data_IF_129696112308
#
_entry.id   IF_129696112308
#
_cell.length_a   1.000
_cell.length_b   1.000
_cell.length_c   1.000
_cell.angle_alpha   90.00
_cell.angle_beta   90.00
_cell.angle_gamma   90.00
#
_symmetry.space_group_name_H-M   'P 1'
#
loop_
_entity.id
_entity.type
_entity.pdbx_description
1 polymer ?
#
# COMPACT_ATOMS: atom_id res chain seq x y z
N UNK A 1 17.99 -9.80 -17.35
CA UNK A 1 17.79 -9.57 -18.49
C UNK A 1 16.84 -8.38 -18.47
N UNK A 2 16.34 -7.24 -19.64
CA UNK A 2 15.34 -6.42 -19.40
C UNK A 2 14.00 -7.00 -19.63
N UNK A 3 13.14 -7.59 -18.55
CA UNK A 3 11.95 -7.66 -18.63
C UNK A 3 11.05 -6.79 -19.23
N UNK A 4 9.84 -6.32 -20.19
CA UNK A 4 9.02 -5.57 -20.43
C UNK A 4 8.07 -5.90 -19.84
N UNK A 5 7.29 -4.88 -18.93
CA UNK A 5 6.10 -5.30 -18.03
C UNK A 5 5.38 -4.88 -19.10
N UNK A 6 3.79 -5.37 -18.37
CA UNK A 6 2.89 -5.60 -18.67
C UNK A 6 1.82 -4.35 -19.08
N UNK A 7 1.57 -3.97 -20.14
CA UNK A 7 0.99 -3.02 -20.52
C UNK A 7 -0.32 -2.59 -19.13
N UNK A 8 -0.16 -1.20 -18.87
CA UNK A 8 -0.63 -1.22 -17.69
C UNK A 8 -0.09 -1.21 -16.67
N UNK A 9 1.07 -1.88 -16.40
CA UNK A 9 1.97 -2.38 -14.77
C UNK A 9 1.57 -0.50 -14.10
N UNK A 10 1.64 -1.41 -13.29
CA UNK A 10 1.15 -0.13 -12.10
C UNK A 10 2.36 -0.38 -10.27
N UNK A 11 2.46 0.62 -10.40
CA UNK A 11 2.93 0.51 -8.61
C UNK A 11 2.14 0.36 -7.98
N UNK A 12 1.59 0.09 -6.53
CA UNK A 12 0.58 0.07 -5.84
C UNK A 12 0.78 0.63 -4.54
N UNK A 13 2.29 1.31 -4.29
CA UNK A 13 2.13 1.76 -2.94
C UNK A 13 3.53 2.58 -2.82
N UNK A 14 3.06 4.10 -3.08
CA UNK A 14 4.05 5.03 -2.97
C UNK A 14 3.97 6.10 -2.28
N UNK A 15 4.18 7.58 -1.93
CA UNK A 15 3.82 8.12 -1.10
C UNK A 15 4.98 9.80 -1.88
N UNK A 16 4.43 10.87 -1.96
CA UNK A 16 4.87 11.56 -2.27
C UNK A 16 5.00 13.12 -1.28
N UNK A 17 6.07 13.50 -1.07
CA UNK A 17 6.37 14.75 0.09
C UNK A 17 6.88 15.88 -0.39
N UNK A 18 6.48 17.08 -0.29
CA UNK A 18 6.59 18.18 -0.32
C UNK A 18 5.81 19.08 -1.49
N UNK A 19 5.88 20.28 -1.88
CA UNK A 19 7.35 21.20 -1.59
C UNK A 19 6.66 21.72 0.14
N UNK A 20 7.36 21.61 1.07
CA UNK A 20 6.73 21.19 2.69
C UNK A 20 6.15 22.93 3.12
N UNK A 21 6.46 23.77 1.99
CA UNK A 21 6.23 24.92 1.49
C UNK A 21 4.56 25.64 1.41
N UNK A 22 3.86 24.80 0.90
CA UNK A 22 3.07 24.62 0.01
C UNK A 22 2.34 23.30 0.64
N UNK A 23 2.88 22.38 1.19
CA UNK A 23 1.82 21.26 2.01
C UNK A 23 2.65 21.10 3.32
N UNK A 24 2.37 21.74 4.56
CA UNK A 24 2.94 21.75 6.00
C UNK A 24 2.68 19.95 6.51
N UNK A 25 3.93 19.44 7.24
CA UNK A 25 3.94 18.75 7.53
C UNK A 25 2.80 18.15 8.84
N UNK A 26 2.51 17.80 9.47
CA UNK A 26 1.96 17.72 10.60
C UNK A 26 2.39 17.43 12.05
N UNK A 27 1.56 18.09 12.76
CA UNK A 27 2.20 18.22 13.90
C UNK A 27 0.84 17.91 15.12
N UNK A 28 1.28 16.46 16.00
CA UNK A 28 2.45 15.81 15.99
C UNK A 28 2.93 15.02 14.92
N UNK A 29 3.81 14.15 14.56
CA UNK A 29 4.34 13.46 13.34
C UNK A 29 5.60 12.77 13.84
N UNK A 30 5.84 11.24 13.79
CA UNK A 30 6.60 10.58 13.72
C UNK A 30 8.26 10.49 13.47
N UNK A 31 8.23 11.31 12.17
CA UNK A 31 9.42 11.96 11.21
C UNK A 31 9.33 13.00 10.51
N UNK A 32 9.91 13.70 9.93
CA UNK A 32 9.97 14.70 8.82
C UNK A 32 10.85 14.15 7.97
N UNK A 33 10.45 13.44 6.66
CA UNK A 33 10.39 13.26 5.43
C UNK A 33 11.29 14.22 4.69
N UNK A 34 12.79 14.28 3.38
CA UNK A 34 13.35 14.98 2.50
C UNK A 34 11.82 15.10 1.49
N UNK A 35 11.61 16.62 0.96
CA UNK A 35 10.85 16.51 -0.13
C UNK A 35 10.84 16.16 -1.66
N UNK A 36 9.89 14.70 -1.41
CA UNK A 36 9.60 13.79 -2.79
C UNK A 36 8.66 14.23 -3.85
N UNK A 37 8.91 15.13 -4.18
CA UNK A 37 7.94 15.54 -5.42
C UNK A 37 6.97 14.47 -6.43
N UNK A 38 5.80 14.98 -6.84
CA UNK A 38 5.16 14.42 -7.89
C UNK A 38 5.85 13.97 -9.50
N UNK A 39 7.07 14.92 -9.83
CA UNK A 39 8.08 15.30 -10.83
C UNK A 39 8.71 13.78 -10.60
N UNK A 40 9.20 13.45 -9.26
CA UNK A 40 10.21 12.38 -9.30
C UNK A 40 9.84 11.13 -9.02
N UNK A 41 8.59 11.13 -8.81
CA UNK A 41 7.46 9.86 -8.96
C UNK A 41 7.28 9.67 -10.31
N UNK A 42 6.66 10.37 -11.09
CA UNK A 42 6.69 10.21 -12.28
C UNK A 42 7.82 9.58 -13.33
N UNK A 43 8.53 10.58 -12.81
CA UNK A 43 10.58 10.06 -13.76
C UNK A 43 10.69 8.23 -12.81
N UNK A 44 10.68 8.41 -11.98
CA UNK A 44 10.49 6.92 -11.28
C UNK A 44 9.58 5.96 -12.07
N UNK A 45 8.41 6.19 -12.32
CA UNK A 45 7.37 5.48 -12.86
C UNK A 45 7.77 4.63 -14.18
N UNK A 46 8.32 6.25 -14.43
CA UNK A 46 8.90 6.11 -16.54
C UNK A 46 10.30 5.36 -16.54
N UNK A 47 11.01 5.29 -15.49
CA UNK A 47 12.44 4.57 -15.15
C UNK A 47 12.08 2.71 -15.00
N UNK A 48 10.71 2.41 -14.57
CA UNK A 48 10.31 1.40 -14.07
C UNK A 48 9.65 0.93 -14.94
N UNK A 49 9.04 1.82 -16.23
CA UNK A 49 8.14 1.13 -17.15
C UNK A 49 6.94 0.96 -16.85
N UNK A 50 6.47 1.39 -15.41
CA UNK A 50 5.51 1.71 -15.03
C UNK A 50 4.12 2.54 -15.59
N UNK A 51 3.03 2.46 -16.26
CA UNK A 51 2.24 3.32 -16.64
C UNK A 51 1.59 3.74 -15.40
N UNK A 52 1.14 2.99 -14.32
CA UNK A 52 0.16 3.70 -12.99
C UNK A 52 0.75 3.41 -12.09
N UNK A 53 0.90 4.27 -11.02
CA UNK A 53 0.71 4.54 -9.75
C UNK A 53 0.00 4.71 -8.94
N UNK A 54 -0.15 4.17 -7.51
CA UNK A 54 -0.84 4.58 -6.39
C UNK A 54 -0.18 5.05 -5.63
N UNK A 55 -0.53 6.62 -5.28
CA UNK A 55 -0.35 7.57 -4.10
C UNK A 55 -1.31 7.46 -2.76
N UNK A 56 -0.55 6.64 -1.51
CA UNK A 56 -0.84 6.21 -0.41
C UNK A 56 -0.50 7.48 0.72
N UNK A 57 -1.46 8.07 1.35
CA UNK A 57 -1.34 9.52 1.97
C UNK A 57 -0.57 9.06 2.91
N UNK A 58 0.54 9.60 3.18
CA UNK A 58 1.98 9.15 4.37
C UNK A 58 2.07 9.74 5.47
N UNK A 59 2.11 8.91 6.23
CA UNK A 59 1.31 9.70 8.17
C UNK A 59 2.91 10.86 8.51
N UNK A 60 3.49 11.74 8.01
CA UNK A 60 3.96 12.73 7.46
C UNK A 60 3.57 14.03 7.63
N UNK A 61 1.91 13.74 7.21
CA UNK A 61 0.86 14.84 7.27
C UNK A 61 -0.57 14.48 7.59
N UNK A 62 -0.69 13.46 8.22
CA UNK A 62 -1.42 12.51 8.79
C UNK A 62 -2.59 12.77 8.04
N UNK A 63 -3.91 13.51 8.58
CA UNK A 63 -5.30 13.82 8.01
C UNK A 63 -5.26 14.87 6.50
N UNK A 64 -3.74 15.15 6.77
CA UNK A 64 -4.36 16.37 5.71
C UNK A 64 -3.93 15.68 4.08
N UNK A 65 -4.73 15.22 3.38
CA UNK A 65 -4.23 14.87 2.28
C UNK A 65 -4.03 15.78 0.66
N UNK A 66 -3.79 17.16 0.94
CA UNK A 66 -3.40 18.01 0.06
C UNK A 66 -2.36 17.69 -1.14
N UNK A 67 -1.29 17.12 -0.45
CA UNK A 67 0.02 16.52 -1.40
C UNK A 67 -0.68 15.81 -2.24
N UNK A 68 -1.47 14.49 -2.01
CA UNK A 68 -1.47 13.95 -2.50
C UNK A 68 -2.59 14.00 -3.80
N UNK A 69 -3.72 14.86 -3.29
CA UNK A 69 -5.18 15.30 -4.00
C UNK A 69 -4.60 15.76 -5.52
N UNK A 70 -3.65 17.21 -5.15
CA UNK A 70 -3.07 17.76 -5.97
C UNK A 70 -2.47 16.81 -6.66
N UNK A 71 -1.25 16.11 -6.62
CA UNK A 71 -0.70 15.26 -7.32
C UNK A 71 -1.57 14.31 -8.56
N UNK A 72 -2.97 14.09 -7.52
CA UNK A 72 -3.89 13.30 -8.46
C UNK A 72 -4.17 14.22 -9.50
N UNK A 73 -4.79 15.40 -9.27
CA UNK A 73 -5.04 16.10 -10.02
C UNK A 73 -4.08 16.43 -11.08
N UNK A 74 -2.92 16.69 -10.77
CA UNK A 74 -1.91 16.91 -11.90
C UNK A 74 -1.53 15.42 -12.94
N UNK A 75 -1.71 14.29 -12.50
CA UNK A 75 -1.72 13.12 -13.25
C UNK A 75 -3.00 12.07 -13.27
N UNK A 76 -4.10 12.28 -13.29
CA UNK A 76 -5.52 11.44 -12.84
C UNK A 76 -5.66 10.31 -14.06
N UNK A 77 -4.82 10.42 -15.29
CA UNK A 77 -5.05 9.15 -16.29
C UNK A 77 -4.18 8.09 -15.68
N UNK A 78 -3.10 8.80 -14.74
CA UNK A 78 -1.87 7.39 -14.44
C UNK A 78 -1.94 7.03 -12.91
N UNK A 79 -2.58 8.34 -12.58
CA UNK A 79 -2.62 8.16 -10.93
C UNK A 79 -3.70 7.58 -9.91
N UNK A 80 -4.11 7.04 -8.97
CA UNK A 80 -4.85 7.01 -7.92
C UNK A 80 -4.50 6.87 -6.22
N UNK A 81 -5.29 7.42 -5.56
CA UNK A 81 -5.26 7.89 -4.27
C UNK A 81 -5.71 6.71 -3.11
N UNK A 82 -4.82 6.51 -2.19
CA UNK A 82 -6.01 5.79 -0.93
C UNK A 82 -5.46 7.04 -0.03
N UNK A 83 -6.73 7.61 0.66
CA UNK A 83 -6.75 9.02 1.67
C UNK A 83 -6.41 8.61 3.09
N UNK A 84 -5.88 9.02 4.06
CA UNK A 84 -6.47 9.17 5.59
C UNK A 84 -7.33 10.41 6.64
N UNK A 85 -8.20 9.86 6.92
CA UNK A 85 -9.13 10.48 7.90
C UNK A 85 -9.81 9.87 8.34
N UNK A 86 -11.11 10.60 8.99
CA UNK A 86 -12.13 9.86 9.83
C UNK A 86 -13.22 10.32 10.17
N UNK A 87 -14.16 10.42 11.30
CA UNK A 87 -15.23 11.08 11.36
C UNK A 87 -15.57 12.38 11.04
N UNK A 88 -14.76 13.08 11.08
CA UNK A 88 -14.41 14.26 10.10
C UNK A 88 -14.86 14.33 8.51
N UNK A 89 -14.85 13.47 8.04
CA UNK A 89 -14.95 13.35 6.64
C UNK A 89 -16.54 13.15 6.31
N UNK A 90 -17.22 13.92 5.33
CA UNK A 90 -18.52 13.95 4.82
C UNK A 90 -18.70 13.11 3.87
N UNK A 91 -19.84 12.52 3.59
CA UNK A 91 -20.58 11.67 1.85
C UNK A 91 -19.77 12.80 0.62
N UNK A 92 -20.15 14.29 1.32
CA UNK A 92 -19.62 15.35 -0.25
C UNK A 92 -18.20 14.82 -0.56
N UNK A 93 -17.62 15.22 1.09
CA UNK A 93 -16.28 14.82 0.77
C UNK A 93 -15.58 13.57 0.55
N UNK A 94 -15.96 12.67 0.64
CA UNK A 94 -15.86 11.30 -0.07
C UNK A 94 -15.86 11.60 -1.15
N UNK A 95 -17.38 11.88 -1.93
CA UNK A 95 -17.65 11.63 -3.29
C UNK A 95 -16.73 13.17 -4.52
N UNK A 96 -16.25 13.73 -3.52
CA UNK A 96 -15.27 14.62 -4.27
C UNK A 96 -13.65 14.00 -4.69
N UNK A 97 -13.38 13.57 -3.43
CA UNK A 97 -12.22 13.01 -3.45
C UNK A 97 -12.17 11.52 -4.44
N UNK A 98 -13.36 10.73 -4.90
CA UNK A 98 -13.49 9.94 -5.57
C UNK A 98 -13.47 10.39 -7.55
N UNK A 99 -14.15 11.68 -7.24
CA UNK A 99 -14.10 12.12 -8.43
C UNK A 99 -12.31 12.49 -8.70
N UNK A 100 -11.73 12.88 -7.72
CA UNK A 100 -10.01 13.15 -7.90
C UNK A 100 -9.25 12.26 -8.02
N UNK A 101 -9.83 10.83 -7.59
CA UNK A 101 -9.00 9.29 -8.21
C UNK A 101 -8.61 9.11 -6.91
N UNK A 102 -9.31 9.64 -5.54
CA UNK A 102 -8.97 8.51 -4.82
C UNK A 102 -10.22 6.85 -4.27
N UNK A 103 -9.74 5.98 -3.90
CA UNK A 103 -10.29 4.49 -4.08
C UNK A 103 -10.05 3.93 -2.93
N UNK A 104 -9.79 4.29 -1.22
CA UNK A 104 -9.07 4.02 -0.51
C UNK A 104 -9.36 4.88 0.68
N UNK A 105 -9.67 4.32 1.78
CA UNK A 105 -8.98 4.97 3.19
C UNK A 105 -7.50 3.96 4.12
N UNK A 106 -6.88 4.50 4.47
CA UNK A 106 -5.81 3.44 5.05
C UNK A 106 -5.79 3.98 6.84
N UNK A 107 -5.62 2.80 7.59
CA UNK A 107 -5.28 2.35 8.91
C UNK A 107 -4.36 2.22 8.88
N UNK A 108 -3.68 2.33 10.16
CA UNK A 108 -2.19 2.09 10.04
C UNK A 108 -2.40 1.79 11.71
N UNK A 109 -2.03 0.83 11.93
CA UNK A 109 -2.10 -0.61 13.28
C UNK A 109 -0.91 -1.31 13.53
N UNK A 110 0.06 -0.81 12.83
CA UNK A 110 1.22 -1.01 13.15
C UNK A 110 1.93 -0.72 14.60
N UNK A 111 2.45 -1.66 15.48
CA UNK A 111 2.32 -1.74 16.76
C UNK A 111 3.82 -1.87 17.08
N UNK A 112 4.40 -1.53 18.06
CA UNK A 112 5.97 -1.98 18.48
C UNK A 112 5.40 -1.48 20.31
N UNK A 113 5.97 -2.63 20.78
CA UNK A 113 5.99 -2.67 22.08
C UNK A 113 4.52 -2.62 23.09
N UNK A 114 4.18 -3.10 22.30
CA UNK A 114 2.16 -3.10 22.15
C UNK A 114 1.27 -1.74 21.75
N UNK A 115 2.28 -0.58 21.75
CA UNK A 115 2.09 0.50 21.27
C UNK A 115 1.78 0.76 19.72
N UNK A 116 1.08 1.92 19.50
CA UNK A 116 0.93 2.47 17.67
C UNK A 116 2.36 3.38 17.63
N UNK A 117 3.11 2.55 16.89
CA UNK A 117 4.47 3.39 16.09
C UNK A 117 4.17 4.53 15.83
N UNK A 118 3.03 4.96 15.08
CA UNK A 118 3.24 6.55 14.16
C UNK A 118 1.87 7.22 15.04
N UNK A 119 2.52 8.49 15.52
CA UNK A 119 1.80 9.38 16.82
C UNK A 119 0.43 9.68 16.20
N UNK A 120 0.36 9.98 14.82
CA UNK A 120 -0.30 10.48 14.02
C UNK A 120 -0.91 9.35 13.56
N UNK A 121 -0.97 8.10 13.55
CA UNK A 121 -1.33 6.96 12.59
C UNK A 121 -3.26 7.12 13.12
N UNK A 122 -3.94 7.12 11.91
CA UNK A 122 -5.39 6.97 11.97
C UNK A 122 -5.69 5.35 11.91
N UNK A 123 -6.17 4.89 13.09
CA UNK A 123 -6.68 3.62 13.10
C UNK A 123 -7.89 3.04 12.12
N UNK A 124 -8.39 1.39 12.78
CA UNK A 124 -9.46 1.25 11.90
C UNK A 124 -10.90 1.55 12.30
N UNK A 125 -10.58 1.95 14.01
CA UNK A 125 -12.07 2.43 14.78
C UNK A 125 -11.82 3.99 13.99
N UNK A 126 -11.28 4.98 13.85
CA UNK A 126 -10.83 6.04 13.55
C UNK A 126 -12.20 6.18 12.12
N UNK A 127 -11.86 5.58 11.15
CA UNK A 127 -12.51 4.48 9.80
C UNK A 127 -13.69 4.03 9.97
N UNK A 128 -14.16 3.23 11.13
CA UNK A 128 -15.00 2.44 10.79
C UNK A 128 -16.98 2.95 10.65
N UNK A 129 -17.00 4.26 10.68
CA UNK A 129 -17.99 5.31 10.86
C UNK A 129 -18.21 5.37 9.34
N UNK A 130 -17.36 5.37 8.43
CA UNK A 130 -17.57 5.89 6.88
C UNK A 130 -17.55 4.74 6.65
N UNK A 131 -17.28 2.97 6.90
CA UNK A 131 -17.55 2.03 6.38
C UNK A 131 -18.22 1.74 4.96
N UNK A 132 -19.52 2.56 4.87
CA UNK A 132 -20.85 2.28 4.45
C UNK A 132 -20.64 3.25 3.58
N UNK A 133 -20.18 4.35 3.46
CA UNK A 133 -19.81 5.56 2.54
C UNK A 133 -18.50 5.05 1.27
N UNK A 134 -17.59 4.46 2.34
CA UNK A 134 -16.82 3.63 1.07
C UNK A 134 -16.97 2.54 0.39
N UNK A 135 -17.86 1.65 1.53
CA UNK A 135 -18.70 0.54 0.23
C UNK A 135 -19.87 1.18 -0.72
N UNK A 136 -20.19 2.10 -0.66
CA UNK A 136 -21.14 2.80 -1.59
C UNK A 136 -20.16 3.55 -3.11
N UNK A 137 -18.80 3.67 -2.53
CA UNK A 137 -18.12 4.36 -3.39
C UNK A 137 -17.54 3.19 -4.32
N UNK A 138 -17.44 1.99 -3.58
CA UNK A 138 -16.53 1.00 -4.57
C UNK A 138 -14.78 0.91 -4.14
N UNK A 139 -15.33 1.36 -2.74
CA UNK A 139 -13.27 1.59 -2.34
C UNK A 139 -12.93 0.33 -1.48
N UNK A 140 -11.48 0.57 -1.74
CA UNK A 140 -11.13 -0.30 -0.43
C UNK A 140 -10.66 0.14 0.97
N UNK A 141 -10.26 -0.67 1.80
CA UNK A 141 -9.57 -0.27 3.45
C UNK A 141 -8.08 -0.54 2.96
N UNK A 142 -7.11 -0.02 3.39
CA UNK A 142 -5.77 -0.30 3.32
C UNK A 142 -5.36 -0.24 4.94
N UNK A 143 -4.49 -1.47 5.13
CA UNK A 143 -3.94 -1.55 6.16
C UNK A 143 -2.74 -2.10 6.60
N UNK A 144 -1.97 -0.85 7.19
CA UNK A 144 -0.54 -1.50 7.61
C UNK A 144 -0.77 -1.68 8.91
N UNK A 145 -0.62 -3.09 8.88
CA UNK A 145 -0.21 -3.88 10.59
C UNK A 145 0.90 -4.37 10.31
N UNK A 146 1.14 -5.52 11.94
CA UNK A 146 1.95 -6.38 11.76
C UNK A 146 0.74 -7.82 11.79
N UNK A 147 1.64 -8.61 10.32
CA UNK A 147 0.53 -9.98 10.73
C UNK A 147 0.65 -10.92 11.70
N UNK A 148 0.88 -10.62 13.01
CA UNK A 148 1.24 -11.31 14.14
C UNK A 148 0.06 -10.38 15.16
N UNK A 149 -0.90 -9.42 15.09
CA UNK A 149 -2.18 -8.75 15.25
C UNK A 149 -2.94 -9.04 14.27
N UNK A 150 -3.07 -9.72 13.70
CA UNK A 150 -4.54 -9.99 12.35
C UNK A 150 -5.23 -10.99 13.07
N UNK A 151 -5.03 -11.87 13.99
CA UNK A 151 -5.72 -12.45 14.83
C UNK A 151 -6.47 -12.20 16.28
N UNK A 152 -5.74 -11.02 16.52
CA UNK A 152 -6.90 -10.43 17.34
C UNK A 152 -8.08 -9.31 16.37
N UNK A 153 -6.75 -8.82 15.37
CA UNK A 153 -8.22 -8.22 14.76
C UNK A 153 -9.29 -9.16 13.96
N UNK A 154 -9.26 -10.00 13.97
CA UNK A 154 -9.79 -11.09 12.92
C UNK A 154 -11.70 -10.44 12.92
N UNK A 155 -12.21 -9.98 14.57
CA UNK A 155 -13.57 -9.91 14.68
C UNK A 155 -13.83 -8.37 14.56
N UNK A 156 -13.21 -7.54 14.19
CA UNK A 156 -13.18 -5.99 13.79
C UNK A 156 -13.00 -6.40 12.15
N UNK A 157 -12.50 -6.94 11.44
CA UNK A 157 -11.89 -7.19 9.93
C UNK A 157 -13.15 -7.79 9.57
N UNK A 158 -13.90 -8.76 10.25
CA UNK A 158 -14.91 -9.66 9.83
C UNK A 158 -16.29 -8.78 9.61
N UNK A 159 -16.38 -7.64 9.94
CA UNK A 159 -17.15 -6.62 9.82
C UNK A 159 -16.83 -5.51 9.17
N UNK A 160 -15.99 -5.20 8.33
CA UNK A 160 -15.54 -4.40 7.36
C UNK A 160 -16.32 -5.22 5.97
N UNK A 161 -17.30 -4.19 5.03
CA UNK A 161 -17.89 -4.46 4.05
C UNK A 161 -17.08 -4.34 2.72
N UNK A 162 -16.28 -4.00 2.51
CA UNK A 162 -15.16 -3.31 1.64
C UNK A 162 -13.77 -4.75 1.98
N UNK A 163 -13.24 -4.64 0.87
CA UNK A 163 -12.09 -5.55 0.33
C UNK A 163 -11.17 -4.69 1.60
N UNK A 164 -10.47 -5.51 2.61
CA UNK A 164 -9.19 -5.50 3.30
C UNK A 164 -7.62 -5.64 2.46
N UNK A 165 -6.61 -4.46 1.91
CA UNK A 165 -5.65 -4.77 1.29
C UNK A 165 -4.45 -4.48 2.43
N UNK A 166 -4.12 -5.48 2.97
CA UNK A 166 -2.52 -5.60 3.76
C UNK A 166 -1.36 -4.98 2.83
N UNK A 167 -0.88 -4.03 3.74
CA UNK A 167 0.26 -3.28 3.53
C UNK A 167 1.58 -4.48 3.58
N UNK A 168 2.61 -4.30 2.62
CA UNK A 168 4.16 -5.17 2.73
C UNK A 168 4.28 -6.25 3.24
N UNK A 169 3.23 -6.97 2.51
CA UNK A 169 2.94 -8.53 3.06
C UNK A 169 3.07 -8.91 4.34
N UNK A 170 2.00 -7.89 5.00
CA UNK A 170 1.87 -8.12 6.60
C UNK A 170 3.02 -7.86 7.70
N UNK A 171 3.99 -6.99 7.36
CA UNK A 171 5.41 -6.50 7.83
C UNK A 171 5.90 -7.74 8.77
N UNK A 172 5.16 -8.33 9.27
CA UNK A 172 6.42 -9.47 10.11
C UNK A 172 7.58 -9.96 9.70
N UNK A 173 8.32 -9.68 10.65
CA UNK A 173 9.94 -9.80 10.79
C UNK A 173 10.01 -11.42 10.32
N UNK A 174 11.19 -11.65 8.96
CA UNK A 174 11.11 -12.38 8.38
C UNK A 174 11.28 -14.23 9.37
N UNK A 175 12.22 -13.51 10.72
CA UNK A 175 12.56 -14.59 11.22
C UNK A 175 11.50 -15.17 11.99
N UNK A 176 10.14 -14.65 11.96
CA UNK A 176 8.64 -15.16 12.61
C UNK A 176 8.76 -16.75 11.81
N UNK A 177 8.86 -16.52 10.65
CA UNK A 177 8.45 -17.74 9.53
C UNK A 177 7.23 -17.28 8.70
N UNK A 178 6.80 -18.49 7.85
CA UNK A 178 5.87 -18.28 7.12
C UNK A 178 4.97 -19.31 8.17
N UNK A 179 5.16 -20.50 9.10
CA UNK A 179 4.09 -20.74 9.28
C UNK A 179 3.58 -20.08 11.05
N UNK A 180 3.96 -19.01 11.38
CA UNK A 180 3.59 -18.26 12.64
C UNK A 180 1.91 -17.90 11.89
N UNK A 181 0.84 -17.88 12.99
CA UNK A 181 -0.06 -18.10 13.44
C UNK A 181 -1.24 -17.08 12.59
N UNK A 182 -0.43 -15.63 12.67
CA UNK A 182 -0.20 -14.37 12.06
C UNK A 182 -0.68 -14.24 10.80
N UNK A 183 0.62 -14.75 10.41
CA UNK A 183 1.08 -14.99 8.67
C UNK A 183 0.02 -16.02 8.15
N UNK A 184 -0.28 -17.25 8.50
CA UNK A 184 -1.47 -18.21 8.56
C UNK A 184 -2.79 -17.43 8.69
N UNK A 185 -3.05 -16.67 9.32
CA UNK A 185 -4.31 -16.09 9.38
C UNK A 185 -4.81 -14.85 7.98
N UNK A 186 -3.44 -13.99 7.80
CA UNK A 186 -3.20 -13.14 6.31
C UNK A 186 -3.48 -14.35 5.09
N UNK A 187 -2.76 -15.58 5.35
CA UNK A 187 -3.26 -16.66 4.13
C UNK A 187 -4.84 -16.95 3.99
N UNK A 188 -4.96 -17.16 4.95
CA UNK A 188 -6.25 -17.74 5.20
C UNK A 188 -7.15 -16.87 4.22
N UNK A 189 -7.27 -15.59 4.74
CA UNK A 189 -7.79 -14.82 4.15
C UNK A 189 -7.95 -14.12 2.67
N UNK A 190 -6.80 -14.19 2.54
CA UNK A 190 -6.15 -14.17 1.22
C UNK A 190 -6.81 -15.64 0.04
N UNK A 191 -6.75 -16.63 -0.04
CA UNK A 191 -7.15 -17.85 -0.13
C UNK A 191 -8.63 -17.74 -0.14
N UNK A 192 -9.79 -17.19 0.86
CA UNK A 192 -11.11 -17.07 0.89
C UNK A 192 -11.72 -15.66 0.25
N UNK A 193 -10.16 -14.80 -0.41
CA UNK A 193 -10.96 -13.52 -1.17
C UNK A 193 -11.11 -12.24 0.13
N UNK A 194 -11.20 -12.72 0.77
CA UNK A 194 -11.68 -11.50 1.78
C UNK A 194 -10.77 -10.53 2.13
N UNK A 195 -9.34 -10.79 1.69
CA UNK A 195 -8.53 -9.64 1.96
C UNK A 195 -7.16 -9.94 -0.05
N UNK A 196 -6.91 -8.56 0.55
CA UNK A 196 -5.66 -8.23 -0.22
C UNK A 196 -4.29 -8.53 0.15
N UNK A 197 -3.28 -8.72 -0.70
CA UNK A 197 -1.89 -8.20 0.21
C UNK A 197 -1.03 -7.51 -0.80
N UNK A 198 -0.51 -5.94 -0.32
CA UNK A 198 1.01 -6.16 -1.51
C UNK A 198 1.87 -6.39 -1.17
N UNK A 199 2.72 -7.25 -2.75
CA UNK A 199 3.85 -7.60 -2.24
C UNK A 199 5.14 -6.35 -2.56
N UNK A 200 5.20 -5.81 -1.65
CA UNK A 200 5.66 -4.31 -1.45
C UNK A 200 6.88 -4.56 0.11
N UNK A 201 8.05 -3.79 -0.32
CA UNK A 201 8.63 -3.40 1.42
C UNK A 201 9.51 -4.85 2.10
N UNK A 202 10.23 -5.44 1.22
CA UNK A 202 10.63 -6.17 1.30
C UNK A 202 11.67 -6.32 2.20
N UNK A 203 11.98 -4.54 2.50
CA UNK A 203 13.43 -4.07 3.34
C UNK A 203 12.75 -3.99 4.35
N UNK A 204 11.28 -3.80 4.88
CA UNK A 204 10.86 -4.05 6.00
C UNK A 204 10.40 -5.49 5.93
N UNK A 205 10.11 -5.79 6.97
CA UNK A 205 10.30 -7.46 7.13
C UNK A 205 11.40 -7.80 7.76
N UNK A 206 12.71 -6.97 7.44
CA UNK A 206 14.32 -7.37 8.08
C UNK A 206 15.04 -7.99 6.62
N UNK A 207 14.49 -8.11 5.16
CA UNK A 207 15.23 -8.55 4.77
C UNK A 207 16.62 -8.20 4.08
N UNK A 208 17.27 -8.50 3.25
CA UNK A 208 18.59 -7.86 3.14
C UNK A 208 18.82 -7.21 1.88
N UNK A 209 19.47 -6.81 1.44
CA UNK A 209 19.72 -5.91 0.17
C UNK A 209 20.99 -7.20 -0.31
N UNK A 210 21.47 -6.89 -1.64
CA UNK A 210 20.43 -6.60 -2.52
C UNK A 210 19.56 -7.47 -3.59
N UNK A 211 19.10 -8.64 -2.82
CA UNK A 211 18.58 -10.07 -3.01
C UNK A 211 17.38 -10.09 -2.06
N UNK A 212 17.28 -9.69 -0.87
CA UNK A 212 16.17 -9.65 0.03
C UNK A 212 15.67 -11.19 0.17
N UNK A 213 16.49 -12.71 0.12
CA UNK A 213 15.99 -13.59 0.00
C UNK A 213 15.21 -14.06 1.39
N UNK A 214 15.52 -13.51 1.90
CA UNK A 214 14.59 -13.78 3.49
C UNK A 214 13.02 -13.56 3.22
N UNK A 215 12.59 -12.52 2.29
CA UNK A 215 11.47 -11.98 2.10
C UNK A 215 10.48 -13.36 1.22
N UNK A 216 11.41 -14.16 0.62
CA UNK A 216 10.71 -15.04 -0.54
C UNK A 216 9.70 -15.78 -0.39
N UNK A 217 10.32 -16.76 1.00
CA UNK A 217 9.32 -17.59 1.28
C UNK A 217 7.71 -16.97 1.69
N UNK A 218 7.75 -15.70 1.79
CA UNK A 218 6.70 -15.17 2.20
C UNK A 218 5.38 -14.72 0.94
N UNK A 219 6.60 -13.85 -0.37
CA UNK A 219 6.27 -14.10 -1.14
C UNK A 219 5.90 -15.14 -1.94
N UNK A 220 6.30 -16.15 -2.08
CA UNK A 220 5.94 -17.72 -2.68
C UNK A 220 4.95 -17.95 -1.86
N UNK A 221 4.67 -18.05 -0.45
CA UNK A 221 3.51 -17.99 -0.03
C UNK A 221 1.95 -17.40 -0.46
N UNK A 222 2.23 -16.05 -0.33
CA UNK A 222 1.37 -15.09 -1.03
C UNK A 222 0.83 -15.48 -2.60
N UNK A 223 1.59 -15.44 -3.30
CA UNK A 223 1.21 -15.88 -4.78
C UNK A 223 0.32 -17.61 -4.54
N UNK A 224 0.85 -18.23 -3.97
CA UNK A 224 0.06 -19.37 -3.68
C UNK A 224 -1.12 -19.76 -3.10
N UNK A 225 -1.52 -18.88 -2.01
CA UNK A 225 -2.62 -18.80 -1.83
C UNK A 225 -3.59 -18.11 -2.42
N UNK A 226 -3.26 -17.09 -3.08
CA UNK A 226 -4.10 -16.21 -3.84
C UNK A 226 -3.43 -15.27 -5.12
N UNK A 227 -3.09 -15.43 -6.68
CA UNK A 227 -2.57 -14.34 -7.09
C UNK A 227 -3.16 -13.10 -7.74
N UNK A 228 -4.76 -13.78 -7.22
CA UNK A 228 -5.89 -12.50 -7.96
C UNK A 228 -5.85 -11.69 -7.15
N UNK A 229 -5.63 -11.69 -5.80
CA UNK A 229 -5.96 -10.62 -4.90
C UNK A 229 -4.67 -9.82 -4.67
N UNK A 230 -3.43 -10.13 -5.35
CA UNK A 230 -1.95 -9.93 -4.94
C UNK A 230 -1.82 -8.06 -5.92
N UNK A 231 -1.31 -7.35 -5.50
CA UNK A 231 -0.60 -6.03 -6.11
C UNK A 231 0.48 -5.96 -5.64
N UNK A 232 1.80 -5.54 -6.51
CA UNK A 232 3.26 -5.28 -6.42
C UNK A 232 3.48 -3.75 -5.88
N UNK A 233 4.32 -2.98 -4.78
CA UNK A 233 4.22 -1.79 -4.96
C UNK A 233 5.71 -1.22 -4.67
N UNK A 234 6.33 -0.13 -4.96
CA UNK A 234 7.69 0.07 -4.98
C UNK A 234 8.18 0.83 -3.32
N UNK A 235 7.17 1.23 -2.73
CA UNK A 235 6.96 1.52 -1.57
C UNK A 235 8.23 2.96 -1.12
N UNK A 236 8.29 3.46 -2.41
CA UNK A 236 9.50 4.48 -3.05
C UNK A 236 8.43 5.98 -1.70
N UNK A 237 8.85 6.65 -1.47
CA UNK A 237 10.76 7.37 -1.40
C UNK A 237 10.76 6.50 -0.04
N UNK A 238 10.80 5.61 0.24
CA UNK A 238 11.02 4.65 1.25
C UNK A 238 11.35 5.43 2.86
N UNK A 239 9.90 5.94 3.24
CA UNK A 239 10.18 6.33 4.38
C UNK A 239 10.39 5.82 5.80
N UNK A 240 11.49 6.45 6.50
CA UNK A 240 11.86 5.41 7.89
C UNK A 240 12.37 3.76 7.14
N UNK A 241 13.45 3.68 6.50
CA UNK A 241 13.79 2.16 6.56
C UNK A 241 14.63 1.95 7.44
N UNK A 242 14.74 0.83 8.11
CA UNK A 242 15.04 0.56 8.90
C UNK A 242 16.68 -0.43 9.26
N UNK A 243 17.06 0.16 7.49
CA UNK A 243 18.36 -0.14 7.28
C UNK A 243 18.82 0.94 6.05
N UNK A 244 19.65 0.16 4.98
CA UNK A 244 19.89 1.22 3.87
C UNK A 244 18.86 1.42 3.29
N UNK A 245 18.58 2.78 2.85
CA UNK A 245 17.47 2.56 1.16
C UNK A 245 17.54 2.08 0.32
N UNK A 246 16.61 1.31 -0.03
CA UNK A 246 16.11 0.11 -1.26
C UNK A 246 16.49 0.96 -2.40
N UNK A 247 16.71 0.21 -3.71
CA UNK A 247 16.47 0.94 -4.71
C UNK A 247 15.08 0.27 -5.21
N UNK A 248 14.25 1.37 -5.92
CA UNK A 248 12.69 0.88 -6.08
C UNK A 248 12.99 0.11 -7.52
N UNK A 249 14.24 0.15 -8.41
CA UNK A 249 14.55 -0.67 -10.20
C UNK A 249 14.81 -2.30 -9.19
N UNK A 250 15.33 -2.27 -8.60
CA UNK A 250 16.10 -3.69 -7.85
C UNK A 250 15.17 -3.94 -7.09
N UNK A 251 14.72 -3.76 -6.32
CA UNK A 251 13.24 -3.75 -5.80
C UNK A 251 12.15 -4.99 -6.78
N UNK A 252 11.83 -4.11 -7.93
CA UNK A 252 10.96 -4.30 -8.48
C UNK A 252 12.03 -5.54 -9.59
N UNK A 253 13.06 -5.68 -9.89
CA UNK A 253 13.76 -6.60 -10.76
C UNK A 253 13.97 -7.84 -9.54
N UNK A 254 14.02 -8.16 -7.81
CA UNK A 254 13.87 -9.16 -7.18
C UNK A 254 12.35 -9.36 -7.60
N UNK A 255 11.11 -8.58 -7.70
CA UNK A 255 9.68 -8.96 -8.02
C UNK A 255 9.37 -10.19 -9.23
N UNK A 256 10.32 -9.62 -10.43
CA UNK A 256 10.01 -10.50 -11.35
C UNK A 256 10.94 -11.32 -11.51
N UNK A 257 12.36 -11.36 -10.96
CA UNK A 257 12.89 -12.94 -11.00
C UNK A 257 11.82 -13.76 -9.76
N UNK A 258 11.28 -13.60 -8.70
CA UNK A 258 10.48 -14.35 -8.50
C UNK A 258 9.07 -14.63 -8.82
N UNK A 259 8.52 -14.20 -9.73
CA UNK A 259 7.17 -13.84 -9.92
C UNK A 259 7.14 -14.54 -11.49
N UNK A 260 6.23 -16.05 -12.01
CA UNK A 260 6.08 -15.95 -13.21
C UNK A 260 5.04 -15.22 -14.08
N UNK A 261 5.64 -15.20 -15.59
CA UNK A 261 4.70 -14.16 -16.39
C UNK A 261 3.05 -14.17 -16.17
N UNK A 262 2.70 -15.01 -16.12
CA UNK A 262 1.15 -15.15 -15.83
C UNK A 262 0.61 -14.57 -14.87
N UNK A 263 1.32 -14.56 -13.94
CA UNK A 263 1.42 -14.17 -11.71
C UNK A 263 2.17 -12.33 -12.44
N UNK A 264 2.84 -12.14 -13.50
CA UNK A 264 3.37 -10.98 -13.14
C UNK A 264 2.25 -10.05 -13.58
N UNK A 265 1.42 -10.30 -15.09
CA UNK A 265 0.15 -9.65 -15.66
C UNK A 265 -0.72 -9.42 -14.32
N UNK A 266 -1.47 -10.12 -14.16
CA UNK A 266 -2.55 -10.18 -12.82
C UNK A 266 -2.03 -9.06 -11.60
N UNK A 267 -0.66 -9.60 -11.20
CA UNK A 267 -0.20 -8.62 -10.41
C UNK A 267 0.02 -7.15 -10.67
N UNK A 268 0.87 -6.98 -11.49
CA UNK A 268 1.07 -5.36 -12.38
C UNK A 268 0.18 -4.86 -12.82
N UNK A 269 -1.12 -5.71 -13.23
CA UNK A 269 -1.71 -4.87 -14.44
C UNK A 269 -3.15 -5.28 -13.97
N UNK A 270 -3.59 -6.33 -14.10
CA UNK A 270 -4.66 -6.79 -14.28
C UNK A 270 -5.79 -6.58 -12.87
N UNK A 271 -4.98 -6.97 -11.74
CA UNK A 271 -5.60 -6.72 -9.95
C UNK A 271 -5.31 -5.04 -9.76
N UNK A 272 -4.24 -4.73 -9.87
CA UNK A 272 -4.77 -3.01 -9.93
C UNK A 272 -5.41 -2.41 -10.67
N UNK A 273 -5.76 -2.85 -11.93
CA UNK A 273 -6.79 -2.03 -12.35
C UNK A 273 -8.34 -2.19 -11.85
N UNK A 274 -9.01 -3.45 -11.34
CA UNK A 274 -9.85 -4.38 -10.65
C UNK A 274 -9.86 -3.42 -9.39
N UNK A 275 -8.84 -3.58 -8.39
CA UNK A 275 -8.63 -2.95 -6.99
C UNK A 275 -8.81 -1.28 -7.08
N UNK A 276 -8.35 -0.51 -8.28
CA UNK A 276 -8.10 1.00 -8.10
C UNK A 276 -8.83 1.71 -9.13
N UNK A 277 -9.87 0.77 -10.11
CA UNK A 277 -10.73 1.37 -11.05
C UNK A 277 -10.03 2.42 -11.92
N UNK A 278 -8.69 1.77 -12.44
CA UNK A 278 -8.35 2.13 -13.51
C UNK A 278 -9.08 1.52 -14.95
N UNK A 279 -9.01 2.37 -15.88
CA UNK A 279 -9.43 1.61 -17.13
C UNK A 279 -9.06 0.56 -17.48
N UNK A 280 -9.33 -0.06 -18.30
CA UNK A 280 -8.63 -1.28 -18.60
C UNK A 280 -8.07 -1.49 -19.58
N UNK A 281 -6.92 -2.45 -19.67
CA UNK A 281 -6.05 -1.83 -20.81
C UNK A 281 -6.50 -2.58 -22.58
#
# INVERSE_FOLDING_TARGET
MNVVLPAGACDCHCHVFGPAARFPYAEPRSYTPDDAPLESYLALLDRLGCARGVLVQPSAYGRDNRAMLDALARAPQRLRGVAVGGSELTAATLKQWHAAGVRGLRANEFRRDGKLYYRNGVTLKDIEPLLPLIAELGWHLQLWVDARDLPDMAAALARVPVPVVVDHMGRMEHRHGTKHPGFQALLRGLSEGKLWAKLSGTYRLGATPPDYAEARPFHDALIAANPQNLVWGSDWPHPRPEGPVPDAKRLLDVFLDWTSAANRQAILSDNPARLYDFPGA
#
